data_IF_727428038842
#
_entry.id   IF_727428038842
#
_cell.length_a   1.000
_cell.length_b   1.000
_cell.length_c   1.000
_cell.angle_alpha   90.00
_cell.angle_beta   90.00
_cell.angle_gamma   90.00
#
_symmetry.space_group_name_H-M   'P 1'
#
loop_
_entity.id
_entity.type
_entity.pdbx_description
1 polymer ?
#
# COMPACT_ATOMS: atom_id res chain seq x y z
N UNK A 1 -26.72 -28.28 -30.58
CA UNK A 1 -25.81 -28.91 -30.76
C UNK A 1 -24.73 -28.09 -31.14
N UNK A 2 -24.14 -27.28 -30.09
CA UNK A 2 -22.98 -26.55 -30.52
C UNK A 2 -21.32 -27.17 -30.66
N UNK A 3 -20.81 -26.77 -31.48
CA UNK A 3 -19.49 -27.64 -32.11
C UNK A 3 -18.71 -27.01 -30.92
N UNK A 4 -17.88 -27.28 -30.33
CA UNK A 4 -17.02 -27.02 -29.11
C UNK A 4 -15.98 -27.36 -29.62
N UNK A 5 -15.08 -26.31 -30.33
CA UNK A 5 -13.77 -26.21 -30.93
C UNK A 5 -12.66 -27.05 -30.14
N UNK A 6 -12.31 -28.05 -30.52
CA UNK A 6 -10.58 -28.72 -30.07
C UNK A 6 -9.08 -28.18 -29.47
N UNK A 7 -9.75 -26.60 -28.95
CA UNK A 7 -8.72 -26.03 -28.75
C UNK A 7 -8.80 -25.61 -27.36
N UNK A 8 -9.82 -25.81 -26.46
CA UNK A 8 -10.05 -25.35 -25.38
C UNK A 8 -10.28 -26.55 -24.42
N UNK A 9 -9.66 -27.72 -24.29
CA UNK A 9 -9.34 -28.67 -23.89
C UNK A 9 -8.10 -29.11 -23.63
N UNK A 10 -7.07 -28.55 -23.27
CA UNK A 10 -5.80 -28.62 -22.52
C UNK A 10 -5.62 -28.12 -21.60
N UNK A 11 -6.30 -27.19 -20.67
CA UNK A 11 -5.79 -26.42 -20.05
C UNK A 11 -6.40 -26.91 -18.13
N UNK A 12 -7.27 -27.98 -18.15
CA UNK A 12 -7.76 -28.60 -17.46
C UNK A 12 -7.33 -30.11 -17.15
N UNK A 13 -6.32 -30.30 -16.42
CA UNK A 13 -5.76 -31.37 -16.31
C UNK A 13 -4.17 -31.07 -15.55
N UNK A 14 -3.98 -31.17 -14.28
CA UNK A 14 -3.26 -31.66 -13.40
C UNK A 14 -2.61 -30.45 -12.69
N UNK A 15 -3.25 -30.97 -11.30
CA UNK A 15 -3.01 -30.68 -9.83
C UNK A 15 -3.19 -31.58 -9.24
N UNK A 16 -2.58 -32.60 -9.08
CA UNK A 16 -2.79 -33.80 -8.39
C UNK A 16 -1.31 -34.53 -8.06
N UNK A 17 -1.26 -34.22 -7.22
CA UNK A 17 0.02 -35.08 -5.92
C UNK A 17 1.88 -34.52 -7.19
N UNK A 18 2.23 -33.67 -6.67
CA UNK A 18 3.57 -33.41 -6.64
C UNK A 18 4.83 -34.09 -7.48
N UNK A 19 4.27 -34.52 -8.56
CA UNK A 19 5.48 -35.48 -9.53
C UNK A 19 4.91 -35.15 -10.82
N UNK A 20 6.06 -34.28 -11.64
CA UNK A 20 6.00 -34.05 -13.22
C UNK A 20 6.39 -35.21 -13.42
N UNK A 21 5.55 -35.98 -14.51
CA UNK A 21 5.84 -36.85 -15.29
C UNK A 21 6.02 -36.30 -16.91
N UNK A 22 7.41 -36.70 -17.43
CA UNK A 22 7.31 -35.71 -18.43
C UNK A 22 6.86 -36.57 -19.63
N UNK A 23 5.82 -35.98 -20.65
CA UNK A 23 4.94 -36.92 -21.56
C UNK A 23 6.15 -35.88 -22.90
N UNK A 24 6.43 -36.61 -23.96
CA UNK A 24 6.62 -36.42 -25.00
C UNK A 24 6.22 -35.12 -25.91
N UNK A 25 6.71 -34.06 -25.73
CA UNK A 25 6.18 -33.01 -27.20
C UNK A 25 7.02 -33.00 -28.18
N UNK A 26 6.48 -33.28 -29.36
CA UNK A 26 6.92 -33.32 -30.47
C UNK A 26 6.92 -31.93 -31.20
N UNK A 27 7.84 -31.44 -31.85
CA UNK A 27 8.39 -29.86 -31.91
C UNK A 27 7.55 -29.31 -32.60
N UNK A 28 7.19 -27.92 -32.39
CA UNK A 28 6.76 -26.87 -33.20
C UNK A 28 7.01 -25.79 -32.12
N UNK A 29 8.15 -25.11 -32.37
CA UNK A 29 9.25 -24.35 -31.45
C UNK A 29 8.87 -22.75 -32.00
N UNK A 30 7.49 -22.64 -32.08
CA UNK A 30 7.36 -20.94 -32.73
C UNK A 30 6.17 -20.16 -32.29
N UNK A 31 5.52 -20.70 -31.17
CA UNK A 31 4.55 -20.57 -30.64
C UNK A 31 4.70 -20.07 -28.87
N UNK A 32 5.67 -19.84 -28.53
CA UNK A 32 5.68 -19.64 -26.62
C UNK A 32 7.23 -18.40 -26.70
N UNK A 33 6.93 -17.02 -27.36
CA UNK A 33 7.52 -16.04 -26.63
C UNK A 33 6.36 -15.38 -25.88
N UNK A 34 6.54 -16.13 -24.38
CA UNK A 34 5.72 -14.88 -23.78
C UNK A 34 5.41 -15.55 -22.67
N UNK A 35 5.63 -16.59 -22.26
CA UNK A 35 5.91 -17.04 -20.92
C UNK A 35 7.18 -16.28 -19.55
N UNK A 36 6.46 -15.39 -19.20
CA UNK A 36 7.66 -14.82 -18.08
C UNK A 36 8.04 -15.66 -17.41
N UNK A 37 9.45 -15.42 -17.54
CA UNK A 37 10.29 -16.21 -16.15
C UNK A 37 9.42 -16.15 -15.29
N UNK A 38 8.82 -17.38 -14.62
CA UNK A 38 8.53 -17.14 -13.26
C UNK A 38 9.37 -17.17 -11.88
N UNK A 39 9.44 -15.74 -11.53
CA UNK A 39 9.92 -15.90 -10.16
C UNK A 39 9.71 -16.70 -9.26
N UNK A 40 10.63 -17.11 -9.05
CA UNK A 40 10.51 -18.02 -7.94
C UNK A 40 10.46 -17.26 -6.39
N UNK A 41 9.38 -17.28 -6.04
CA UNK A 41 8.91 -16.32 -4.70
C UNK A 41 9.89 -16.53 -3.98
N UNK A 42 10.97 -15.47 -3.58
CA UNK A 42 11.96 -15.78 -2.49
C UNK A 42 11.44 -16.03 -1.39
N UNK A 43 11.76 -16.87 -0.80
CA UNK A 43 11.33 -17.64 0.43
C UNK A 43 11.91 -16.11 1.74
N UNK A 44 10.18 -15.78 1.93
CA UNK A 44 10.17 -14.55 3.03
C UNK A 44 11.13 -15.12 4.63
N UNK A 45 12.08 -13.92 4.72
CA UNK A 45 12.67 -14.57 5.91
C UNK A 45 11.98 -14.37 7.32
N UNK A 46 12.71 -14.93 8.31
CA UNK A 46 11.98 -14.99 9.46
C UNK A 46 12.88 -14.17 10.59
N UNK A 47 11.87 -13.44 11.97
CA UNK A 47 12.34 -12.69 12.83
C UNK A 47 11.81 -13.61 13.64
N UNK A 48 12.29 -13.58 14.84
CA UNK A 48 11.87 -14.18 15.99
C UNK A 48 11.88 -13.68 17.40
N UNK A 49 10.90 -13.28 18.04
CA UNK A 49 10.53 -12.81 19.42
C UNK A 49 11.21 -13.60 20.17
N UNK A 50 11.93 -12.72 21.19
CA UNK A 50 11.73 -13.14 22.57
C UNK A 50 10.58 -13.70 23.60
N UNK A 51 10.92 -14.51 24.25
CA UNK A 51 9.71 -15.09 25.08
C UNK A 51 8.81 -14.04 25.95
N UNK A 52 7.17 -14.12 25.59
CA UNK A 52 6.22 -13.18 26.25
C UNK A 52 6.21 -11.69 25.35
N UNK A 53 7.29 -11.32 24.20
CA UNK A 53 7.33 -10.50 23.69
C UNK A 53 6.56 -10.37 22.49
N UNK A 54 5.57 -11.59 22.34
CA UNK A 54 4.93 -11.71 21.44
C UNK A 54 3.46 -11.32 21.41
N UNK A 55 2.84 -10.55 22.97
CA UNK A 55 1.50 -10.52 23.39
C UNK A 55 0.98 -8.70 22.76
N UNK A 56 1.92 -8.08 22.10
CA UNK A 56 2.11 -6.85 21.77
C UNK A 56 1.24 -7.11 19.75
N UNK A 57 1.98 -8.09 19.33
CA UNK A 57 1.73 -8.47 18.04
C UNK A 57 0.45 -9.51 18.03
N UNK A 58 0.06 -10.52 18.79
CA UNK A 58 -1.11 -10.61 18.98
C UNK A 58 -2.15 -9.89 19.30
N UNK A 59 -1.88 -8.96 19.81
CA UNK A 59 -3.13 -7.78 19.75
C UNK A 59 -3.51 -6.55 18.59
N UNK A 60 -2.82 -7.18 17.94
CA UNK A 60 -2.66 -6.66 16.61
C UNK A 60 -1.64 -5.31 16.91
N UNK A 61 -0.65 -4.98 17.45
CA UNK A 61 0.19 -3.80 17.98
C UNK A 61 1.02 -3.50 16.16
N UNK A 62 0.76 -2.39 15.63
CA UNK A 62 1.28 -2.72 14.49
C UNK A 62 3.40 -2.37 14.44
N UNK A 63 3.75 -2.30 15.53
CA UNK A 63 5.43 -2.60 15.46
C UNK A 63 5.88 -3.35 16.47
N UNK A 64 6.89 -3.89 16.31
CA UNK A 64 8.12 -4.89 16.55
C UNK A 64 8.82 -3.95 16.82
N UNK A 65 9.05 -3.47 18.05
CA UNK A 65 9.96 -2.74 18.93
C UNK A 65 12.08 -3.51 18.38
N UNK A 66 13.31 -2.94 18.69
CA UNK A 66 14.22 -3.77 18.48
C UNK A 66 14.74 -4.91 19.56
N UNK A 67 14.15 -4.15 20.76
CA UNK A 67 14.32 -4.72 21.84
C UNK A 67 13.10 -6.07 22.35
N UNK A 68 12.17 -6.37 21.86
CA UNK A 68 11.55 -7.77 21.15
C UNK A 68 11.71 -8.54 20.57
N UNK A 69 12.98 -8.40 19.47
CA UNK A 69 13.87 -9.37 18.43
C UNK A 69 14.93 -9.59 19.62
N UNK A 70 14.42 -11.41 19.71
CA UNK A 70 15.71 -12.40 19.87
C UNK A 70 16.81 -12.89 18.46
N UNK A 71 16.20 -12.86 17.33
CA UNK A 71 16.98 -13.13 16.51
C UNK A 71 16.54 -13.02 15.05
N UNK A 72 17.29 -13.26 14.29
CA UNK A 72 16.56 -12.73 12.81
C UNK A 72 17.03 -13.85 11.70
N UNK A 73 16.75 -14.32 10.68
CA UNK A 73 17.62 -14.63 9.76
C UNK A 73 18.67 -13.81 8.89
N UNK A 74 19.22 -14.59 8.40
CA UNK A 74 20.64 -13.51 8.43
C UNK A 74 20.26 -13.24 6.66
N UNK A 75 21.07 -11.60 6.42
CA UNK A 75 21.01 -11.25 5.10
C UNK A 75 19.32 -10.23 4.80
N UNK A 76 19.06 -9.93 5.72
CA UNK A 76 18.07 -9.25 6.45
C UNK A 76 18.28 -7.59 5.80
N UNK A 77 17.75 -6.98 4.94
CA UNK A 77 18.12 -5.65 4.82
C UNK A 77 16.56 -4.46 4.82
N UNK A 78 16.87 -3.22 5.12
CA UNK A 78 15.69 -2.33 4.78
C UNK A 78 15.06 -2.77 4.10
N UNK A 79 13.77 -2.48 4.39
CA UNK A 79 12.24 -2.88 2.94
C UNK A 79 12.14 -4.17 2.78
N UNK A 80 12.81 -5.19 3.21
CA UNK A 80 12.64 -6.51 3.13
C UNK A 80 10.91 -6.93 3.88
N UNK A 81 10.24 -7.82 2.87
CA UNK A 81 9.33 -8.43 3.62
C UNK A 81 9.68 -9.53 4.49
N UNK A 82 9.20 -9.51 5.77
CA UNK A 82 9.76 -10.76 6.86
C UNK A 82 8.46 -10.81 7.52
N UNK A 83 8.39 -12.39 8.04
CA UNK A 83 7.31 -13.42 9.12
C UNK A 83 7.96 -12.83 10.26
N UNK A 84 7.18 -12.54 11.07
CA UNK A 84 7.81 -12.27 12.19
C UNK A 84 7.14 -13.60 13.12
N UNK A 85 7.70 -14.67 13.73
CA UNK A 85 7.34 -15.92 14.71
C UNK A 85 7.84 -15.64 16.00
N UNK A 86 6.95 -16.24 16.80
CA UNK A 86 7.30 -16.20 18.55
C UNK A 86 8.50 -17.49 18.62
N UNK A 87 8.66 -17.27 19.71
CA UNK A 87 9.99 -17.92 20.20
C UNK A 87 10.02 -19.37 20.09
N UNK A 88 8.73 -20.47 19.79
CA UNK A 88 8.14 -21.88 19.24
C UNK A 88 7.94 -21.53 17.66
N UNK A 89 8.93 -20.55 16.57
CA UNK A 89 8.42 -20.18 15.53
C UNK A 89 7.38 -20.34 14.77
N UNK A 90 6.29 -20.42 15.64
CA UNK A 90 4.79 -20.08 14.81
C UNK A 90 4.88 -18.91 13.57
N UNK A 91 4.24 -18.94 13.32
CA UNK A 91 3.76 -17.49 12.11
C UNK A 91 2.82 -16.28 13.37
N UNK A 92 3.11 -15.32 13.30
CA UNK A 92 2.20 -14.25 14.06
C UNK A 92 1.59 -13.07 12.67
N UNK A 93 2.65 -12.86 12.33
CA UNK A 93 2.41 -11.68 11.37
C UNK A 93 3.67 -11.40 10.63
N UNK A 94 3.14 -10.63 9.60
CA UNK A 94 3.91 -9.88 8.18
C UNK A 94 4.25 -8.56 7.81
N UNK A 95 5.04 -8.02 7.72
CA UNK A 95 5.61 -6.48 7.71
C UNK A 95 6.95 -6.66 7.15
N UNK A 96 7.52 -5.20 7.32
CA UNK A 96 8.75 -4.63 6.65
C UNK A 96 9.54 -4.77 8.30
N UNK A 97 10.97 -5.50 7.42
CA UNK A 97 11.85 -4.74 8.47
C UNK A 97 12.48 -3.15 8.35
N UNK A 98 12.98 -2.53 9.35
CA UNK A 98 14.01 -1.41 8.63
C UNK A 98 14.85 -1.16 10.09
N UNK A 99 15.75 -0.57 9.47
CA UNK A 99 16.81 -0.32 10.68
C UNK A 99 16.42 -0.23 11.73
N UNK A 100 16.68 0.56 12.73
CA UNK A 100 16.13 1.73 13.98
C UNK A 100 15.63 1.46 15.18
N UNK A 101 14.75 1.62 15.75
CA UNK A 101 13.86 1.43 17.08
C UNK A 101 12.81 0.52 16.88
N UNK A 102 12.02 1.33 15.72
CA UNK A 102 11.16 0.53 15.29
C UNK A 102 11.36 -0.54 14.04
N UNK A 103 11.51 -2.11 14.41
CA UNK A 103 12.35 -2.62 13.51
C UNK A 103 11.26 -3.56 12.52
N UNK A 104 10.18 -3.53 13.01
CA UNK A 104 9.68 -4.21 12.01
C UNK A 104 8.09 -3.09 12.06
N UNK A 105 7.58 -2.79 10.42
CA UNK A 105 6.14 -2.34 10.86
C UNK A 105 5.22 -3.36 10.23
N UNK A 106 4.42 -4.11 10.77
CA UNK A 106 3.50 -5.22 10.65
C UNK A 106 2.35 -3.98 10.01
N UNK A 107 2.11 -5.17 8.59
CA UNK A 107 0.90 -4.81 7.72
C UNK A 107 -0.48 -5.78 7.59
N UNK A 108 0.13 -7.04 7.89
CA UNK A 108 -0.31 -8.25 7.81
C UNK A 108 -0.68 -9.64 8.98
N UNK A 109 -1.60 -9.30 10.12
CA UNK A 109 -1.70 -10.16 10.64
C UNK A 109 -2.16 -11.80 10.45
N UNK A 110 -1.27 -12.88 10.12
CA UNK A 110 -1.54 -13.88 9.92
C UNK A 110 -0.93 -14.86 10.05
N UNK A 111 -1.06 -15.75 9.96
CA UNK A 111 -0.39 -17.47 9.92
C UNK A 111 0.35 -17.40 8.05
N UNK A 112 -0.48 -16.59 7.22
CA UNK A 112 -0.19 -16.63 5.96
C UNK A 112 0.26 -15.81 4.96
N UNK A 113 1.37 -15.43 4.24
CA UNK A 113 2.13 -14.26 3.92
C UNK A 113 0.88 -13.58 3.21
N UNK A 114 1.15 -12.09 2.74
CA UNK A 114 0.35 -11.91 1.58
C UNK A 114 0.14 -12.03 0.88
N UNK A 115 -0.64 -12.25 0.09
CA UNK A 115 -1.08 -12.60 -1.78
C UNK A 115 -0.87 -11.22 -2.35
N UNK A 116 -1.16 -11.57 -3.70
CA UNK A 116 -1.29 -10.57 -4.80
C UNK A 116 -2.31 -8.95 -4.70
N UNK A 117 -2.82 -9.40 -4.02
CA UNK A 117 -4.23 -8.28 -4.01
C UNK A 117 -4.08 -8.17 -2.69
N UNK A 118 -3.20 -8.04 -1.82
CA UNK A 118 -2.85 -7.51 -0.35
C UNK A 118 -3.27 -5.83 -0.32
N UNK A 119 -2.85 -5.01 -0.70
CA UNK A 119 -2.94 -3.59 -1.06
C UNK A 119 -4.09 -3.24 -1.94
N UNK A 120 -4.67 -3.81 -3.01
CA UNK A 120 -5.52 -4.06 -3.39
C UNK A 120 -6.69 -3.47 -2.16
N UNK A 121 -6.90 -4.64 -1.87
CA UNK A 121 -8.23 -5.25 -0.65
C UNK A 121 -8.07 -4.21 0.74
N UNK A 122 -6.90 -3.64 1.26
CA UNK A 122 -6.47 -2.39 2.06
C UNK A 122 -7.07 -1.31 1.44
N UNK A 123 -6.81 -0.83 0.07
CA UNK A 123 -7.31 0.21 -0.30
C UNK A 123 -9.03 0.02 -0.60
N UNK A 124 -9.73 -1.03 -0.86
CA UNK A 124 -10.65 -1.07 -0.97
C UNK A 124 -11.65 -0.91 0.18
N UNK A 125 -10.87 -1.28 1.25
CA UNK A 125 -11.56 -1.38 3.02
C UNK A 125 -11.33 0.29 3.39
N UNK A 126 -10.07 0.93 3.29
CA UNK A 126 -9.94 1.95 3.97
C UNK A 126 -10.97 2.94 2.76
N UNK A 127 -11.34 3.16 1.24
CA UNK A 127 -12.29 3.72 0.28
C UNK A 127 -13.53 3.40 1.29
N UNK A 128 -14.13 2.48 0.46
CA UNK A 128 -15.25 1.71 1.52
C UNK A 128 -15.46 2.81 3.07
N UNK A 129 -14.58 2.58 3.74
CA UNK A 129 -14.55 3.29 5.07
C UNK A 129 -15.06 5.37 5.16
N UNK A 130 -14.47 5.48 4.26
CA UNK A 130 -14.44 6.99 3.40
C UNK A 130 -16.04 7.29 3.19
N UNK A 131 -16.32 6.42 1.90
CA UNK A 131 -17.93 6.16 1.77
C UNK A 131 -18.56 6.21 3.14
N UNK A 132 -18.47 5.41 3.93
CA UNK A 132 -19.07 5.46 4.87
C UNK A 132 -19.59 6.22 6.17
N UNK A 133 -18.69 7.07 6.27
CA UNK A 133 -18.98 8.11 6.91
C UNK A 133 -19.21 9.50 5.88
N UNK A 134 -19.12 9.29 4.74
CA UNK A 134 -20.38 10.19 3.89
C UNK A 134 -19.38 11.28 3.86
N UNK A 135 -17.61 11.26 3.87
CA UNK A 135 -16.64 12.56 3.23
C UNK A 135 -17.40 13.14 1.85
N UNK A 136 -17.89 12.59 1.00
CA UNK A 136 -18.61 13.06 -0.77
C UNK A 136 -19.93 13.34 -0.42
N UNK A 137 -20.12 13.85 0.91
CA UNK A 137 -21.88 14.52 0.99
C UNK A 137 -22.02 15.19 -0.38
N UNK A 138 -23.13 14.62 -1.14
CA UNK A 138 -24.23 15.56 -2.53
C UNK A 138 -22.62 15.78 -3.36
N UNK A 139 -21.79 15.51 -3.68
CA UNK A 139 -20.43 15.32 -4.25
C UNK A 139 -19.96 16.88 -4.50
N UNK A 140 -19.52 17.59 -2.60
CA UNK A 140 -19.25 18.87 -2.35
C UNK A 140 -18.00 18.65 -2.02
N UNK A 141 -17.67 17.67 -1.54
CA UNK A 141 -16.14 17.47 -1.46
C UNK A 141 -15.28 16.36 -2.25
N UNK A 142 -14.35 16.31 -2.67
CA UNK A 142 -13.60 15.59 -3.25
C UNK A 142 -12.14 15.51 -3.28
N UNK A 143 -11.75 15.90 -1.54
CA UNK A 143 -10.59 15.90 -1.26
C UNK A 143 -10.55 15.00 0.24
N UNK A 144 -9.41 14.03 0.27
CA UNK A 144 -9.77 13.59 1.94
C UNK A 144 -8.41 12.90 1.73
N UNK A 145 -8.40 12.13 3.19
CA UNK A 145 -7.45 11.18 3.71
C UNK A 145 -7.90 9.67 3.15
N UNK A 146 -7.37 9.23 2.06
CA UNK A 146 -7.25 7.45 1.65
C UNK A 146 -6.63 6.94 2.47
N UNK A 147 -5.85 7.20 2.64
CA UNK A 147 -4.89 5.99 3.93
C UNK A 147 -4.25 6.56 5.04
N UNK A 148 -4.22 6.14 5.88
CA UNK A 148 -3.79 7.38 7.15
C UNK A 148 -2.55 6.33 7.77
N UNK A 149 -1.95 5.76 7.27
CA UNK A 149 -1.05 4.99 8.27
C UNK A 149 -1.49 3.55 8.56
N UNK A 150 -0.95 3.41 10.03
CA UNK A 150 -1.70 2.27 11.11
C UNK A 150 -3.41 2.41 10.97
N UNK A 151 -3.94 3.50 11.20
CA UNK A 151 -5.47 3.33 11.19
C UNK A 151 -5.80 2.62 9.94
N UNK A 152 -5.50 2.69 8.70
CA UNK A 152 -5.82 1.88 7.85
C UNK A 152 -4.84 0.46 7.52
N UNK A 153 -4.07 -0.42 9.04
CA UNK A 153 -3.40 -1.54 8.68
C UNK A 153 -2.21 -1.05 7.39
N UNK A 154 -1.67 -0.42 7.41
CA UNK A 154 -1.05 0.59 6.13
C UNK A 154 0.10 1.10 6.76
N UNK A 155 1.26 0.75 7.90
CA UNK A 155 2.00 1.65 8.84
C UNK A 155 2.99 1.84 8.06
N UNK A 156 2.94 3.60 7.87
CA UNK A 156 3.95 3.55 7.16
C UNK A 156 3.54 4.38 5.95
N UNK A 157 2.23 4.33 5.48
CA UNK A 157 1.76 4.85 4.33
C UNK A 157 1.07 6.06 4.60
N UNK A 158 0.72 7.35 4.05
CA UNK A 158 -0.30 8.34 3.95
C UNK A 158 -0.42 8.49 2.01
N UNK A 159 -1.68 8.47 2.27
CA UNK A 159 -2.33 8.68 0.96
C UNK A 159 -3.39 10.09 1.42
N UNK A 160 -3.29 11.15 0.44
CA UNK A 160 -4.02 12.23 0.43
C UNK A 160 -4.68 12.00 -1.03
N UNK A 161 -6.28 12.42 -1.14
CA UNK A 161 -6.97 12.75 -2.59
C UNK A 161 -7.22 13.99 -2.92
N UNK A 162 -6.91 14.32 -3.90
CA UNK A 162 -7.13 15.94 -4.16
C UNK A 162 -7.77 15.80 -5.63
N UNK A 163 -9.22 15.61 -5.88
CA UNK A 163 -9.81 15.39 -7.12
C UNK A 163 -9.23 13.98 -7.74
N UNK A 164 -8.91 14.29 -8.73
CA UNK A 164 -8.10 13.00 -9.52
C UNK A 164 -6.41 12.46 -9.34
N UNK A 165 -5.91 13.35 -8.29
CA UNK A 165 -4.37 13.39 -7.60
C UNK A 165 -4.23 12.87 -6.72
N UNK A 166 -3.44 11.76 -6.12
CA UNK A 166 -3.36 11.04 -5.08
C UNK A 166 -1.72 11.98 -4.71
N UNK A 167 -1.40 12.40 -3.42
CA UNK A 167 -0.35 12.37 -2.93
C UNK A 167 -0.03 11.67 -1.88
N UNK A 168 1.28 11.01 -2.42
CA UNK A 168 1.59 9.82 -1.42
C UNK A 168 2.63 10.03 -0.38
N UNK A 169 2.91 9.77 0.91
CA UNK A 169 4.18 9.78 1.68
C UNK A 169 4.34 8.39 1.74
N UNK A 170 5.64 8.10 2.01
CA UNK A 170 6.49 6.90 1.92
C UNK A 170 6.97 6.80 3.36
N UNK A 171 6.37 6.75 4.80
CA UNK A 171 7.13 6.84 5.58
C UNK A 171 8.28 5.75 6.50
N UNK A 172 8.68 4.86 5.50
CA UNK A 172 9.30 3.62 5.18
C UNK A 172 10.15 2.90 4.37
N UNK A 173 10.84 2.40 4.06
CA UNK A 173 11.79 2.29 2.79
C UNK A 173 11.09 0.96 2.60
N UNK A 174 9.94 -0.15 3.35
CA UNK A 174 9.05 -0.82 2.79
C UNK A 174 7.93 -0.70 1.71
N UNK A 175 7.19 0.50 2.51
CA UNK A 175 6.10 0.89 1.65
C UNK A 175 6.83 1.59 0.59
N UNK A 176 7.67 2.05 0.54
CA UNK A 176 8.36 3.13 -0.61
C UNK A 176 8.94 1.84 -1.76
N UNK A 177 9.40 0.83 -1.86
CA UNK A 177 9.55 -0.81 -2.53
C UNK A 177 8.72 -0.99 -3.33
N UNK A 178 7.77 -0.93 -2.23
CA UNK A 178 5.83 -1.46 -2.82
C UNK A 178 5.70 -0.64 -3.58
N UNK A 179 5.75 0.55 -4.15
CA UNK A 179 5.30 1.31 -5.30
C UNK A 179 4.79 0.69 -6.26
N UNK A 180 4.89 -0.24 -6.65
CA UNK A 180 4.41 -0.75 -8.20
C UNK A 180 3.25 -1.73 -7.08
N UNK A 181 3.07 -1.76 -6.65
CA UNK A 181 1.82 -2.91 -5.82
C UNK A 181 1.00 -1.84 -4.92
N UNK A 182 1.35 -0.78 -5.03
CA UNK A 182 0.27 0.84 -4.87
C UNK A 182 0.06 1.57 -5.88
N UNK A 183 0.81 1.66 -6.89
CA UNK A 183 0.06 1.78 -8.27
C UNK A 183 -0.65 1.24 -8.80
N UNK A 184 -0.94 -0.24 -8.71
CA UNK A 184 -1.97 -1.34 -9.08
C UNK A 184 -2.96 -1.48 -7.81
N UNK A 185 -2.84 -0.92 -6.82
CA UNK A 185 -3.85 -1.05 -5.81
C UNK A 185 -5.03 0.26 -6.52
N UNK A 186 -4.57 1.22 -6.75
CA UNK A 186 -5.28 2.68 -7.70
C UNK A 186 -6.18 2.12 -8.44
N UNK A 187 -5.78 1.20 -9.48
CA UNK A 187 -5.93 1.23 -10.98
C UNK A 187 -6.84 -0.09 -10.82
N UNK A 188 -7.13 -0.80 -9.68
CA UNK A 188 -8.40 -1.57 -9.26
C UNK A 188 -9.42 -0.75 -7.91
N UNK A 189 -9.08 -0.11 -7.89
CA UNK A 189 -10.55 0.77 -7.40
C UNK A 189 -11.58 1.07 -8.18
N UNK A 190 -12.60 0.99 -7.87
CA UNK A 190 -13.95 0.96 -8.20
C UNK A 190 -14.44 2.42 -7.47
N UNK A 191 -14.92 3.33 -8.03
CA UNK A 191 -15.30 4.67 -7.78
C UNK A 191 -14.50 5.16 -6.84
N UNK A 192 -13.33 6.06 -7.79
CA UNK A 192 -12.48 6.47 -7.34
C UNK A 192 -11.20 6.74 -8.46
N UNK A 193 -11.20 7.87 -9.55
CA UNK A 193 -10.93 7.81 -10.30
C UNK A 193 -9.51 8.98 -10.48
N UNK A 194 -8.15 7.79 -10.64
CA UNK A 194 -6.66 8.25 -9.93
C UNK A 194 -6.44 8.62 -11.17
N UNK A 195 -5.75 9.98 -11.86
CA UNK A 195 -5.17 10.07 -12.82
C UNK A 195 -3.55 10.47 -12.89
N UNK A 196 -3.34 10.60 -11.32
CA UNK A 196 -2.15 11.20 -10.89
C UNK A 196 -1.86 10.69 -10.00
N UNK A 197 -0.30 10.35 -9.45
CA UNK A 197 0.27 10.12 -8.33
C UNK A 197 1.23 10.65 -8.23
N UNK A 198 1.49 11.43 -7.16
CA UNK A 198 2.86 11.99 -6.79
C UNK A 198 3.25 11.89 -5.64
N UNK A 199 4.65 11.44 -5.89
CA UNK A 199 5.22 11.29 -4.32
C UNK A 199 5.95 11.93 -4.29
N UNK A 200 5.40 12.24 -2.44
CA UNK A 200 6.30 13.44 -1.94
C UNK A 200 6.92 12.70 -0.38
N UNK A 201 7.57 11.62 -0.94
CA UNK A 201 8.51 11.27 -0.09
C UNK A 201 10.08 11.25 0.17
N UNK A 202 10.09 12.14 -0.09
CA UNK A 202 12.23 12.65 -0.11
C UNK A 202 12.24 13.02 1.27
N UNK A 203 11.23 13.59 1.87
CA UNK A 203 11.53 14.36 3.47
C UNK A 203 10.88 13.43 4.43
N UNK A 204 10.19 12.57 4.43
CA UNK A 204 9.98 11.00 5.19
C UNK A 204 10.58 10.21 5.79
N UNK A 205 11.53 9.86 4.10
CA UNK A 205 12.41 8.62 3.97
C UNK A 205 13.39 9.02 4.59
N UNK A 206 14.18 7.75 5.78
CA UNK A 206 15.26 7.73 6.24
C UNK A 206 16.61 7.98 5.18
N UNK A 207 16.93 9.33 5.27
CA UNK A 207 18.23 9.33 4.52
C UNK A 207 19.60 8.50 4.40
N UNK A 208 19.52 7.40 5.66
CA UNK A 208 21.12 6.53 5.58
C UNK A 208 20.37 5.35 5.30
N UNK A 209 19.35 5.01 4.39
CA UNK A 209 18.79 3.68 3.97
C UNK A 209 19.28 3.49 2.68
N UNK A 210 19.95 4.79 1.77
CA UNK A 210 20.15 4.78 0.61
C UNK A 210 18.90 4.70 -0.66
N UNK A 211 18.10 5.29 0.06
CA UNK A 211 17.28 5.88 -0.82
C UNK A 211 17.39 7.30 -1.20
N UNK A 212 18.01 7.94 -2.35
CA UNK A 212 18.35 9.15 -2.49
C UNK A 212 17.15 9.82 -3.41
N UNK A 213 15.94 9.21 -3.71
CA UNK A 213 15.18 9.59 -4.40
C UNK A 213 14.37 10.74 -4.18
N UNK A 214 13.97 12.00 -5.03
CA UNK A 214 13.51 13.05 -4.95
C UNK A 214 12.07 12.90 -5.21
N UNK A 215 11.07 14.08 -4.94
CA UNK A 215 9.54 14.01 -5.05
C UNK A 215 9.35 14.14 -6.73
N UNK A 216 8.69 13.32 -7.33
CA UNK A 216 8.29 13.07 -8.77
C UNK A 216 7.05 12.02 -8.48
N UNK A 217 6.30 12.35 -10.00
CA UNK A 217 5.36 11.46 -10.46
C UNK A 217 5.10 9.92 -10.12
N UNK A 218 4.96 9.27 -9.44
CA UNK A 218 4.55 7.80 -10.24
C UNK A 218 3.81 7.29 -11.46
N UNK A 219 2.72 8.26 -11.35
CA UNK A 219 1.96 7.69 -12.51
C UNK A 219 1.17 9.83 -13.15
N UNK A 220 1.39 9.94 -14.62
CA UNK A 220 0.56 11.13 -14.96
C UNK A 220 1.98 12.18 -14.72
N UNK A 221 1.65 13.46 -14.88
CA UNK A 221 2.45 14.28 -14.95
C UNK A 221 1.45 15.41 -14.88
N UNK A 222 1.14 16.54 -14.08
CA UNK A 222 0.47 17.92 -14.35
C UNK A 222 1.46 18.87 -13.56
N UNK A 223 1.06 20.39 -13.33
CA UNK A 223 1.65 21.70 -12.62
C UNK A 223 1.20 20.62 -11.40
N UNK A 224 2.37 20.93 -10.50
CA UNK A 224 2.21 20.62 -8.69
C UNK A 224 1.05 20.86 -8.39
N UNK A 225 0.32 21.88 -8.65
CA UNK A 225 -1.09 22.64 -8.44
C UNK A 225 -2.13 22.15 -8.97
N UNK A 226 -3.56 22.75 -8.34
CA UNK A 226 -4.70 22.02 -8.34
C UNK A 226 -5.98 22.85 -7.73
N UNK A 227 -7.00 22.53 -8.23
CA UNK A 227 -8.22 23.11 -7.17
C UNK A 227 -8.68 21.82 -6.92
N UNK A 228 -9.29 21.91 -5.60
CA UNK A 228 -9.87 20.75 -5.06
C UNK A 228 -11.63 21.63 -4.20
N UNK A 229 -12.25 20.66 -4.43
CA UNK A 229 -13.40 20.98 -3.61
C UNK A 229 -13.79 20.14 -2.33
N UNK A 230 -14.14 21.20 -1.26
CA UNK A 230 -14.39 21.46 0.09
C UNK A 230 -15.75 22.18 0.78
N UNK A 231 -16.74 21.12 1.02
CA UNK A 231 -17.76 21.59 1.59
C UNK A 231 -18.60 22.81 0.60
N UNK A 232 -18.35 22.44 -0.58
CA UNK A 232 -18.73 23.54 -1.61
C UNK A 232 -17.67 24.32 -2.29
N UNK A 233 -17.04 24.90 -1.21
CA UNK A 233 -15.62 25.88 -2.10
C UNK A 233 -14.45 25.11 -2.80
N UNK A 234 -14.27 25.75 -3.15
CA UNK A 234 -12.81 25.56 -4.11
C UNK A 234 -11.84 26.04 -3.59
N UNK A 235 -10.38 25.19 -3.18
CA UNK A 235 -9.69 25.59 -2.84
C UNK A 235 -8.50 25.14 -3.67
N UNK A 236 -7.28 26.76 -4.08
CA UNK A 236 -6.00 26.28 -5.24
C UNK A 236 -4.98 25.34 -3.99
N UNK A 237 -4.87 24.94 -4.26
CA UNK A 237 -3.50 23.82 -3.34
C UNK A 237 -2.61 23.46 -4.02
N UNK A 238 -1.34 23.55 -3.47
CA UNK A 238 0.07 22.79 -4.22
C UNK A 238 0.78 21.74 -3.59
N UNK A 239 0.37 20.79 -4.08
CA UNK A 239 1.04 19.68 -3.50
C UNK A 239 2.67 19.58 -3.66
N UNK A 240 2.91 20.30 -4.43
CA UNK A 240 4.43 19.98 -4.54
C UNK A 240 5.13 21.15 -3.63
N UNK A 241 4.50 22.25 -3.96
CA UNK A 241 5.64 23.26 -2.44
C UNK A 241 4.98 23.55 -0.84
N UNK A 242 4.01 23.43 -0.92
CA UNK A 242 2.71 23.02 0.09
C UNK A 242 3.23 22.32 1.27
N UNK A 243 2.60 22.79 2.38
CA UNK A 243 3.16 21.69 3.62
C UNK A 243 2.21 20.39 3.67
N UNK A 244 3.10 19.18 4.22
CA UNK A 244 2.75 18.09 4.40
C UNK A 244 2.42 17.22 2.82
N UNK A 245 1.41 17.28 2.60
CA UNK A 245 0.81 16.89 1.57
C UNK A 245 0.17 17.50 0.55
N UNK A 246 0.34 19.16 0.68
CA UNK A 246 -0.51 20.44 -0.16
C UNK A 246 -1.12 21.04 0.62
N UNK A 247 -1.95 20.14 1.48
CA UNK A 247 -3.57 21.01 2.13
C UNK A 247 -3.40 20.66 3.46
N UNK A 248 -4.78 21.08 4.85
CA UNK A 248 -4.43 20.51 6.01
C UNK A 248 -5.82 19.72 5.84
N UNK A 249 -6.07 18.91 5.41
CA UNK A 249 -7.47 18.47 5.32
C UNK A 249 -7.84 18.16 6.48
N UNK A 250 -7.41 17.53 7.76
CA UNK A 250 -7.82 17.96 9.25
C UNK A 250 -8.34 19.15 9.65
N UNK A 251 -8.32 19.93 9.27
CA UNK A 251 -8.77 21.11 9.32
C UNK A 251 -10.64 21.49 9.16
N UNK A 252 -10.89 20.63 8.03
CA UNK A 252 -11.79 20.44 7.41
C UNK A 252 -13.03 21.11 8.16
N UNK A 253 -13.55 20.51 9.45
CA UNK A 253 -14.48 21.21 10.19
C UNK A 253 -14.22 22.35 10.74
N UNK A 254 -12.87 22.73 10.87
CA UNK A 254 -12.83 24.29 11.55
C UNK A 254 -13.07 25.15 10.49
N UNK A 255 -12.48 25.08 9.40
CA UNK A 255 -12.87 25.76 7.87
C UNK A 255 -14.64 26.21 7.97
N UNK A 256 -14.91 24.85 8.22
CA UNK A 256 -16.56 24.93 7.70
C UNK A 256 -17.04 25.54 8.84
N UNK A 257 -16.76 25.66 10.27
CA UNK A 257 -17.33 26.34 11.55
C UNK A 257 -16.72 27.53 11.09
N UNK A 258 -15.71 27.83 11.06
CA UNK A 258 -15.65 29.40 10.74
C UNK A 258 -16.19 30.15 9.53
N UNK A 259 -16.61 29.34 8.64
CA UNK A 259 -17.60 30.03 7.77
C UNK A 259 -18.88 30.14 7.89
N UNK A 260 -19.47 29.19 8.92
CA UNK A 260 -20.51 29.77 9.65
C UNK A 260 -20.48 31.18 10.82
N UNK A 261 -19.34 31.19 11.18
CA UNK A 261 -19.14 32.41 12.35
C UNK A 261 -19.25 33.72 11.11
N UNK A 262 -17.99 33.63 10.58
CA UNK A 262 -18.04 34.65 9.38
C UNK A 262 -19.08 35.11 8.64
N UNK A 263 -20.22 34.51 8.67
CA UNK A 263 -21.16 34.91 7.71
C UNK A 263 -22.10 36.78 7.79
N UNK A 264 -21.97 37.10 7.08
CA UNK A 264 -22.15 38.69 7.05
C UNK A 264 -20.91 39.65 7.99
N UNK A 265 -19.71 38.90 8.05
CA UNK A 265 -18.76 39.63 9.00
C UNK A 265 -17.38 40.19 7.70
N UNK A 266 -16.83 41.42 7.77
CA UNK A 266 -15.55 41.52 7.69
C UNK A 266 -14.88 40.46 8.14
N UNK A 267 -14.28 39.85 7.71
CA UNK A 267 -12.93 38.97 7.87
C UNK A 267 -11.41 39.46 7.67
#
# INVERSE_FOLDING_TARGET
MVKMNRQTLYIMLFIRNNKLSCAKITKNTHLFRGIGKFKIKKKMKKIFLKPGKETPVKRFHPWVFSGAIERYEAGITSGDWVMVCDSRENALAFGHYQEGSIRIRLLHFSTSPPDANFYVNKFKNALKLRQGVNLNKNGQTNSFRLINGEGDGLSGLIIDIYGETAVVQCHSTGIYKDKQQIIKAFEALDGLTIRNIYDKSEETLYKNEGIQEKNDYWKGGLSGTGNILENGHIFNIDWEKGQKTGFFLDQRENRFLLGQLAADKEV
#
